data_IF_414939187832
#
_entry.id   IF_414939187832
#
_cell.length_a   1.000
_cell.length_b   1.000
_cell.length_c   1.000
_cell.angle_alpha   90.00
_cell.angle_beta   90.00
_cell.angle_gamma   90.00
#
_symmetry.space_group_name_H-M   'P 1'
#
loop_
_entity.id
_entity.type
_entity.pdbx_description
1 polymer ?
#
# COMPACT_ATOMS: atom_id res chain seq x y z
N UNK A 1 5.88 6.36 15.53
CA UNK A 1 5.17 5.38 14.09
C UNK A 1 4.05 5.89 13.00
N UNK A 2 4.15 5.84 11.89
CA UNK A 2 3.60 6.86 10.99
C UNK A 2 2.60 5.78 10.55
N UNK A 3 1.05 6.04 10.42
CA UNK A 3 0.47 5.20 9.54
C UNK A 3 -0.19 5.88 7.94
N UNK A 4 -0.21 5.52 7.10
CA UNK A 4 -0.74 5.57 5.76
C UNK A 4 -1.43 5.05 5.14
N UNK A 5 -3.06 5.45 4.89
CA UNK A 5 -3.31 4.76 3.61
C UNK A 5 -2.98 4.70 2.58
N UNK A 6 -2.57 3.96 1.57
CA UNK A 6 -2.05 3.42 0.44
C UNK A 6 -3.27 2.88 -0.49
N UNK A 7 -3.37 3.50 -1.59
CA UNK A 7 -4.22 3.06 -2.79
C UNK A 7 -3.55 2.57 -3.64
N UNK A 8 -3.55 1.12 -4.39
CA UNK A 8 -3.20 1.75 -5.54
C UNK A 8 -3.93 0.87 -7.00
N UNK A 9 -3.66 1.11 -8.03
CA UNK A 9 -4.32 0.61 -8.83
C UNK A 9 -3.42 0.36 -10.32
N UNK A 10 -3.54 -0.64 -10.92
CA UNK A 10 -2.58 -1.09 -12.35
C UNK A 10 -2.80 0.13 -13.29
N UNK A 11 -2.19 0.07 -13.89
CA UNK A 11 -2.35 1.08 -15.44
C UNK A 11 -2.50 -0.38 -16.23
N UNK A 12 -3.83 -0.03 -16.98
CA UNK A 12 -4.11 -1.04 -17.56
C UNK A 12 -3.66 -0.63 -19.05
N UNK A 13 -2.58 0.76 -18.89
CA UNK A 13 -2.02 0.61 -20.59
C UNK A 13 -0.82 0.14 -20.34
N UNK A 14 -0.41 -0.70 -18.98
CA UNK A 14 0.79 -1.77 -19.05
C UNK A 14 0.55 -2.86 -19.17
N UNK A 15 -1.13 -2.86 -19.86
CA UNK A 15 -1.11 -4.44 -19.75
C UNK A 15 -0.29 -5.63 -20.19
N UNK A 16 0.31 -6.51 -19.34
CA UNK A 16 1.40 -7.50 -20.22
C UNK A 16 1.35 -8.66 -19.21
N UNK A 17 2.32 -9.87 -19.70
CA UNK A 17 2.41 -10.85 -18.98
C UNK A 17 3.73 -10.55 -18.11
N UNK A 18 4.87 -9.93 -17.65
CA UNK A 18 4.88 -9.23 -16.50
C UNK A 18 4.46 -8.65 -15.49
N UNK A 19 3.01 -8.07 -16.07
CA UNK A 19 2.10 -7.31 -15.17
C UNK A 19 1.79 -8.68 -14.62
N UNK A 20 1.31 -9.55 -15.19
CA UNK A 20 0.17 -10.25 -14.65
C UNK A 20 1.08 -11.44 -13.59
N UNK A 21 2.32 -11.37 -13.75
CA UNK A 21 3.33 -11.70 -12.73
C UNK A 21 3.49 -11.04 -11.44
N UNK A 22 3.77 -10.04 -11.92
CA UNK A 22 4.07 -9.01 -10.78
C UNK A 22 2.56 -9.12 -9.78
N UNK A 23 1.39 -8.90 -10.14
CA UNK A 23 0.24 -9.01 -9.44
C UNK A 23 0.38 -10.75 -8.98
N UNK A 24 0.49 -11.88 -9.29
CA UNK A 24 0.69 -12.80 -8.54
C UNK A 24 1.33 -13.12 -7.19
N UNK A 25 2.16 -12.19 -7.57
CA UNK A 25 3.17 -11.85 -6.24
C UNK A 25 3.05 -11.08 -5.14
N UNK A 26 1.47 -10.39 -5.53
CA UNK A 26 1.41 -9.23 -4.80
C UNK A 26 0.58 -9.71 -3.03
N UNK A 27 -0.07 -10.72 -3.07
CA UNK A 27 -0.36 -11.69 -2.33
C UNK A 27 0.59 -11.58 -0.98
N UNK A 28 2.01 -12.81 -1.99
CA UNK A 28 3.05 -13.19 -0.85
C UNK A 28 3.72 -12.18 -0.56
N UNK A 29 3.57 -10.62 -1.11
CA UNK A 29 4.55 -9.49 -0.54
C UNK A 29 3.67 -8.76 0.33
N UNK A 30 2.34 -8.96 0.63
CA UNK A 30 1.69 -8.43 1.50
C UNK A 30 1.92 -9.23 2.76
N UNK A 31 1.36 -10.66 2.48
CA UNK A 31 1.59 -11.64 3.71
C UNK A 31 2.70 -11.63 4.02
N UNK A 32 4.17 -11.37 3.90
CA UNK A 32 5.26 -10.82 4.65
C UNK A 32 5.09 -9.60 5.06
N UNK A 33 4.94 -8.60 4.65
CA UNK A 33 4.82 -7.09 5.50
C UNK A 33 3.90 -7.30 6.49
N UNK A 34 2.51 -8.09 6.57
CA UNK A 34 1.64 -8.19 7.61
C UNK A 34 2.66 -8.90 9.03
N UNK A 35 3.22 -9.60 8.45
CA UNK A 35 4.29 -10.70 9.25
C UNK A 35 5.47 -9.80 9.89
N UNK A 36 5.47 -9.07 9.31
CA UNK A 36 6.33 -7.58 10.16
C UNK A 36 5.99 -6.40 10.50
N UNK A 37 4.58 -6.58 11.00
CA UNK A 37 4.00 -5.63 10.81
C UNK A 37 3.97 -3.84 10.62
N UNK A 38 4.28 -4.14 9.50
CA UNK A 38 4.22 -3.07 8.69
C UNK A 38 3.44 -2.65 7.69
N UNK A 39 2.29 -3.77 7.47
CA UNK A 39 1.10 -3.46 6.66
C UNK A 39 0.01 -4.20 8.14
N UNK A 40 -1.33 -3.57 7.78
CA UNK A 40 -1.93 -3.94 9.13
C UNK A 40 -3.45 -4.67 8.64
N UNK A 41 -3.72 -3.58 7.13
CA UNK A 41 -4.94 -4.06 7.08
C UNK A 41 -4.81 -4.27 5.55
N UNK A 42 -5.19 -5.06 4.76
CA UNK A 42 -5.10 -5.28 3.24
C UNK A 42 -6.98 -5.76 2.43
N UNK A 43 -7.00 -4.73 1.10
CA UNK A 43 -8.21 -4.90 0.57
C UNK A 43 -7.82 -4.52 -0.81
N UNK A 44 -9.24 -5.30 -1.58
CA UNK A 44 -9.46 -5.04 -2.83
C UNK A 44 -10.20 -3.89 -2.69
N UNK A 45 -9.98 -3.03 -3.86
CA UNK A 45 -11.04 -2.62 -5.00
C UNK A 45 -11.74 -2.52 -5.18
N UNK A 46 -13.31 -2.98 -4.68
CA UNK A 46 -14.48 -3.55 -5.67
C UNK A 46 -14.38 -2.72 -7.06
N UNK A 47 -14.83 -3.46 -8.18
CA UNK A 47 -14.50 -2.64 -9.31
C UNK A 47 -13.57 -2.60 -9.96
N UNK A 48 -12.21 -2.45 -9.68
CA UNK A 48 -11.37 -1.86 -9.73
C UNK A 48 -10.54 -3.10 -10.14
N UNK A 49 -8.74 -2.85 -10.68
CA UNK A 49 -7.71 -3.77 -10.53
C UNK A 49 -7.02 -2.80 -9.85
N UNK A 50 -6.46 -3.42 -8.10
CA UNK A 50 -5.90 -2.48 -7.69
C UNK A 50 -6.14 -2.63 -6.05
N UNK A 51 -5.60 -2.00 -5.18
CA UNK A 51 -5.71 -2.44 -3.65
C UNK A 51 -6.02 -0.91 -2.84
N UNK A 52 -6.01 -1.26 -1.12
CA UNK A 52 -5.88 -0.49 -0.43
C UNK A 52 -5.49 -1.21 1.09
N UNK A 53 -4.39 -0.79 1.09
CA UNK A 53 -3.30 -1.25 2.00
C UNK A 53 -3.16 -0.11 3.00
N UNK A 54 -3.23 -0.40 4.32
CA UNK A 54 -2.85 0.17 5.62
C UNK A 54 -1.38 0.23 5.93
N UNK A 55 -0.48 0.86 5.95
CA UNK A 55 1.17 0.99 6.11
C UNK A 55 1.06 1.68 7.67
N UNK A 56 1.96 0.84 8.73
CA UNK A 56 2.32 1.47 9.71
C UNK A 56 4.12 1.44 9.88
N UNK A 57 4.54 2.29 9.50
CA UNK A 57 6.32 2.62 9.09
C UNK A 57 6.43 3.47 10.16
N UNK A 58 7.94 3.17 10.23
CA UNK A 58 8.62 4.84 11.23
C UNK A 58 8.98 5.92 10.52
N UNK A 59 8.96 5.97 9.51
CA UNK A 59 8.99 7.02 8.35
C UNK A 59 8.67 6.89 6.85
N UNK A 60 8.62 8.15 6.15
CA UNK A 60 8.13 8.41 4.77
C UNK A 60 9.25 7.69 3.89
N UNK A 61 10.49 7.80 4.51
CA UNK A 61 11.62 6.71 3.70
C UNK A 61 11.30 5.17 4.01
N UNK A 62 10.88 4.67 4.93
CA UNK A 62 10.65 3.53 5.10
C UNK A 62 9.44 3.29 3.60
N UNK A 63 8.42 3.93 4.03
CA UNK A 63 7.39 3.78 3.00
C UNK A 63 7.73 3.87 1.87
N UNK A 64 8.36 4.45 1.38
CA UNK A 64 8.74 4.77 0.05
C UNK A 64 9.53 3.74 -0.80
N UNK A 65 10.69 3.13 0.44
CA UNK A 65 11.30 1.86 0.01
C UNK A 65 10.27 0.76 -0.10
N UNK A 66 9.11 0.63 0.67
CA UNK A 66 8.36 -0.40 0.62
C UNK A 66 7.56 -0.42 -0.34
N UNK A 67 7.26 0.39 -0.86
CA UNK A 67 6.24 0.83 -2.15
C UNK A 67 7.06 0.32 -3.17
N UNK A 68 8.42 0.77 -3.26
CA UNK A 68 8.98 0.38 -4.41
C UNK A 68 9.55 -0.73 -4.55
N UNK A 69 9.81 -1.49 -3.62
CA UNK A 69 9.83 -3.27 -3.51
C UNK A 69 8.83 -4.17 -3.69
N UNK A 70 7.66 -3.28 -3.96
CA UNK A 70 6.40 -4.20 -4.07
C UNK A 70 6.29 -4.64 -5.91
N UNK A 71 5.92 -6.04 -5.82
CA UNK A 71 5.79 -6.35 -6.83
C UNK A 71 5.46 -5.80 -7.98
N UNK A 72 4.55 -4.89 -8.10
CA UNK A 72 3.47 -3.93 -8.97
C UNK A 72 3.83 -2.80 -9.30
N UNK A 73 5.50 -2.41 -8.18
CA UNK A 73 5.28 -1.31 -8.72
C UNK A 73 5.74 -0.15 -9.86
N UNK A 74 6.37 -0.94 -10.74
CA UNK A 74 6.50 -0.58 -12.13
C UNK A 74 5.28 -0.55 -12.83
N UNK A 75 3.66 -1.03 -12.44
CA UNK A 75 2.83 -1.30 -13.19
C UNK A 75 1.61 -0.17 -12.50
N UNK A 76 1.64 0.34 -11.47
CA UNK A 76 0.96 1.12 -10.80
C UNK A 76 0.78 1.94 -10.23
N UNK A 77 -0.18 3.23 -10.45
CA UNK A 77 -0.03 4.44 -9.40
C UNK A 77 -0.52 4.27 -8.11
N UNK A 78 0.21 4.99 -7.22
CA UNK A 78 0.07 4.93 -5.76
C UNK A 78 -0.42 6.47 -5.37
N UNK A 79 -1.58 6.13 -4.96
CA UNK A 79 -2.34 7.40 -4.09
C UNK A 79 -2.21 7.02 -2.26
N UNK A 80 -1.39 8.13 -1.34
CA UNK A 80 -0.67 7.61 -0.33
C UNK A 80 -1.68 9.23 0.34
N UNK A 81 -1.98 8.22 1.34
CA UNK A 81 -2.80 9.25 2.48
C UNK A 81 -2.15 9.01 3.98
N UNK A 82 -1.77 9.99 4.29
CA UNK A 82 -1.56 10.18 5.83
C UNK A 82 -2.45 9.95 6.89
N UNK A 83 -2.42 9.25 7.89
CA UNK A 83 -3.40 9.29 8.37
C UNK A 83 -2.94 9.46 10.01
N UNK A 84 -3.83 10.23 11.00
CA UNK A 84 -3.76 10.52 12.37
C UNK A 84 -4.78 9.97 13.27
N UNK A 85 -4.60 9.57 14.32
CA UNK A 85 -5.10 9.21 15.15
C UNK A 85 -6.06 9.99 15.79
N UNK A 86 -7.38 9.70 15.44
CA UNK A 86 -8.50 10.84 15.95
C UNK A 86 -8.10 11.08 17.90
N UNK A 87 -7.82 10.31 18.10
CA UNK A 87 -7.75 10.33 19.89
C UNK A 87 -6.61 11.06 20.48
N UNK A 88 -5.70 11.23 19.51
CA UNK A 88 -4.65 11.76 19.76
C UNK A 88 -5.28 13.68 19.55
N UNK A 89 -5.46 13.79 18.87
CA UNK A 89 -6.21 15.12 18.54
C UNK A 89 -6.69 15.90 20.19
N UNK A 90 -5.67 16.88 20.62
CA UNK A 90 -6.68 17.58 21.98
C UNK A 90 -7.87 18.44 21.53
N UNK A 91 -8.26 18.57 22.02
CA UNK A 91 -9.85 19.38 21.24
C UNK A 91 -9.43 20.81 22.23
N UNK A 92 -9.82 21.81 21.24
CA UNK A 92 -9.69 23.13 21.27
C UNK A 92 -10.95 23.79 22.08
N UNK A 93 -10.50 24.73 23.11
CA UNK A 93 -11.38 25.63 23.94
C UNK A 93 -11.55 27.18 23.16
#
# INVERSE_FOLDING_TARGET
>A
MAKFLVLWHLDQGLLSTEMARAVQHMPEYGEKLQGQKKVTDRYHLVGGHGGCWIYDVDSNEELEMLLAQAPVFNFAHYDVRPLADMTAMPLSE
#
